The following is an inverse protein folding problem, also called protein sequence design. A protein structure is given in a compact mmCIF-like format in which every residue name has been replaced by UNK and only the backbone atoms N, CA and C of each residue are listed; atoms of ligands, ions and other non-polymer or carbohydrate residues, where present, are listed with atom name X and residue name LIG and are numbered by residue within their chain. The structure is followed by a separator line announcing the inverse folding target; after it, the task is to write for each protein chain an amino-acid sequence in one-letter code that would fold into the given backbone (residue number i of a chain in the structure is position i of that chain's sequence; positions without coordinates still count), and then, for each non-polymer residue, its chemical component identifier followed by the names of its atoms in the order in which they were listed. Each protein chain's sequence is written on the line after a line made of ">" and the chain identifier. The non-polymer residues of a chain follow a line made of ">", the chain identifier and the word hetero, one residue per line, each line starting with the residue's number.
data_IF_778163207271
#
_entry.id   IF_778163207271
#
_cell.length_a   1.000
_cell.length_b   1.000
_cell.length_c   1.000
_cell.angle_alpha   90.00
_cell.angle_beta   90.00
_cell.angle_gamma   90.00
#
_symmetry.space_group_name_H-M   'P 1'
#
loop_
_entity.id
_entity.type
_entity.pdbx_description
1 polymer ?
#
# COMPACT_ATOMS: atom_id res chain seq x y z
N UNK A 1 24.20 -46.43 -23.87
CA UNK A 1 23.90 -45.08 -24.26
C UNK A 1 22.62 -44.74 -24.08
N UNK A 2 22.59 -44.04 -22.63
CA UNK A 2 22.16 -42.30 -23.03
C UNK A 2 22.71 -40.94 -22.52
N UNK A 3 23.41 -40.52 -23.25
CA UNK A 3 23.22 -38.95 -23.07
C UNK A 3 24.14 -38.46 -22.42
N UNK A 4 24.97 -37.82 -22.76
CA UNK A 4 25.88 -36.66 -22.78
C UNK A 4 24.71 -35.76 -23.08
N UNK A 5 24.58 -34.86 -21.34
CA UNK A 5 23.79 -33.72 -21.08
C UNK A 5 23.48 -33.16 -19.75
N UNK A 6 25.24 -33.93 -19.04
CA UNK A 6 25.31 -32.98 -17.93
C UNK A 6 26.79 -32.75 -17.81
N UNK A 7 27.59 -32.27 -18.61
CA UNK A 7 28.94 -31.83 -18.53
C UNK A 7 29.07 -30.44 -18.92
N UNK A 8 28.08 -29.53 -19.51
CA UNK A 8 28.26 -28.43 -19.77
C UNK A 8 28.28 -27.29 -18.32
N UNK A 9 27.39 -27.85 -17.26
CA UNK A 9 26.64 -26.36 -16.37
C UNK A 9 27.88 -26.43 -15.33
N UNK A 10 29.11 -27.06 -15.13
CA UNK A 10 29.92 -26.81 -14.20
C UNK A 10 31.34 -26.26 -14.29
N UNK A 11 31.94 -26.12 -15.62
CA UNK A 11 32.87 -25.08 -16.09
C UNK A 11 32.51 -23.78 -16.76
N UNK A 12 31.33 -23.20 -16.43
CA UNK A 12 30.71 -21.77 -16.39
C UNK A 12 30.67 -20.94 -15.63
N UNK A 13 30.89 -21.71 -14.00
CA UNK A 13 31.14 -20.73 -12.57
C UNK A 13 32.66 -20.86 -12.12
N UNK A 14 33.14 -21.15 -12.87
CA UNK A 14 35.01 -21.08 -11.94
C UNK A 14 35.63 -20.13 -13.23
N UNK A 15 35.26 -19.55 -14.44
CA UNK A 15 36.08 -19.03 -15.21
C UNK A 15 35.80 -17.50 -14.82
N UNK A 16 35.03 -16.77 -14.51
CA UNK A 16 34.49 -15.58 -13.96
C UNK A 16 35.40 -14.78 -12.35
N UNK A 17 35.49 -15.63 -11.97
CA UNK A 17 36.23 -15.61 -10.60
C UNK A 17 37.84 -14.97 -9.99
N UNK A 18 38.44 -15.30 -11.21
CA UNK A 18 39.94 -15.83 -11.43
C UNK A 18 40.71 -14.29 -12.19
N UNK A 19 40.06 -13.73 -12.50
CA UNK A 19 40.50 -11.95 -13.32
C UNK A 19 40.07 -10.43 -13.21
N UNK A 20 39.37 -10.65 -12.01
CA UNK A 20 39.13 -9.76 -11.08
C UNK A 20 39.30 -9.38 -9.75
N UNK A 21 40.99 -9.83 -10.04
CA UNK A 21 41.62 -9.12 -8.36
C UNK A 21 42.59 -8.53 -8.90
N UNK A 22 42.92 -7.75 -9.53
CA UNK A 22 44.32 -5.99 -9.02
C UNK A 22 43.78 -5.12 -9.88
N UNK A 23 43.67 -3.96 -9.18
CA UNK A 23 43.64 -2.71 -9.38
C UNK A 23 42.52 -1.76 -9.03
N UNK A 24 42.32 -1.40 -7.84
CA UNK A 24 40.91 -0.61 -7.33
C UNK A 24 40.17 0.55 -8.09
N UNK A 25 39.00 0.31 -7.55
CA UNK A 25 38.90 1.99 -7.47
C UNK A 25 37.59 2.43 -6.93
N UNK A 26 37.79 3.38 -5.66
CA UNK A 26 36.59 3.62 -4.60
C UNK A 26 35.88 3.68 -5.44
N UNK A 27 35.38 4.60 -6.68
CA UNK A 27 34.79 4.78 -7.21
C UNK A 27 33.78 3.81 -8.13
N UNK A 28 33.98 2.39 -8.47
CA UNK A 28 33.66 1.25 -8.56
C UNK A 28 32.17 0.79 -7.64
N UNK A 29 33.43 0.67 -6.25
CA UNK A 29 32.14 0.19 -4.76
C UNK A 29 31.12 1.28 -4.91
N UNK A 30 31.31 2.89 -4.93
CA UNK A 30 29.96 3.39 -5.10
C UNK A 30 29.61 3.77 -5.39
N UNK A 31 29.38 3.22 -7.07
CA UNK A 31 28.32 3.35 -8.06
C UNK A 31 28.11 2.07 -7.78
N UNK A 32 29.05 0.75 -7.60
CA UNK A 32 28.05 -0.44 -7.09
C UNK A 32 27.10 -0.45 -6.18
N UNK A 33 27.27 0.21 -4.85
CA UNK A 33 26.46 0.60 -3.84
C UNK A 33 24.84 1.34 -3.80
N UNK A 34 25.35 2.28 -4.83
CA UNK A 34 24.36 3.40 -5.36
C UNK A 34 23.18 2.82 -6.10
N UNK A 35 24.14 1.69 -7.21
CA UNK A 35 22.92 0.89 -8.00
C UNK A 35 22.47 -0.35 -7.36
N UNK A 36 22.99 -0.46 -5.99
CA UNK A 36 22.35 -1.82 -5.07
C UNK A 36 21.56 -0.68 -4.16
N UNK A 37 21.62 -0.01 -3.69
CA UNK A 37 20.43 1.30 -3.73
C UNK A 37 19.57 1.41 -4.17
N UNK A 38 19.62 1.70 -5.61
CA UNK A 38 18.83 1.62 -6.46
C UNK A 38 17.49 0.49 -7.07
N UNK A 39 18.78 -0.65 -6.93
CA UNK A 39 18.07 -1.87 -7.50
C UNK A 39 16.99 -3.02 -6.05
N UNK A 40 17.18 -2.24 -4.81
CA UNK A 40 16.65 -2.84 -3.84
C UNK A 40 15.88 -2.09 -2.99
N UNK A 41 15.30 -1.12 -2.65
CA UNK A 41 14.38 -0.93 -2.30
C UNK A 41 13.52 -1.65 -2.17
N UNK A 42 13.31 -2.89 -1.59
CA UNK A 42 12.76 -3.73 -1.06
C UNK A 42 11.95 -3.83 -0.24
N UNK A 43 10.22 -3.24 -0.15
CA UNK A 43 9.40 -2.87 0.74
C UNK A 43 9.81 -3.48 2.42
N UNK A 44 10.24 -3.28 3.13
CA UNK A 44 10.94 -3.88 4.28
C UNK A 44 9.06 -4.39 5.09
N UNK A 45 8.45 -4.14 4.96
CA UNK A 45 7.17 -5.06 5.97
C UNK A 45 6.55 -3.50 6.30
N UNK A 46 5.50 -4.25 7.46
CA UNK A 46 4.72 -3.23 8.56
C UNK A 46 4.98 -1.91 8.51
N UNK A 47 6.16 -1.81 9.25
CA UNK A 47 6.87 -0.49 9.92
C UNK A 47 7.27 0.65 9.19
N UNK A 48 7.84 -0.13 7.87
CA UNK A 48 7.81 1.13 6.25
C UNK A 48 5.94 1.94 6.17
N UNK A 49 5.13 0.78 5.78
CA UNK A 49 3.93 1.65 5.90
C UNK A 49 4.03 2.25 6.65
N UNK A 50 3.79 2.31 7.62
CA UNK A 50 3.06 3.12 9.14
C UNK A 50 3.94 4.24 8.75
N UNK A 51 5.24 4.33 8.43
CA UNK A 51 6.47 5.27 8.39
C UNK A 51 5.89 5.89 7.37
N UNK A 52 6.06 5.87 5.36
CA UNK A 52 5.25 6.56 4.47
C UNK A 52 3.79 7.01 5.07
N UNK A 53 2.90 6.08 5.73
CA UNK A 53 1.52 7.13 5.81
C UNK A 53 1.66 8.13 7.07
N UNK A 54 2.46 8.03 8.20
CA UNK A 54 3.33 8.94 8.84
C UNK A 54 3.67 10.35 7.96
N UNK A 55 4.06 10.14 7.52
CA UNK A 55 5.27 10.88 6.36
C UNK A 55 3.96 11.86 5.16
N UNK A 56 3.34 11.04 4.56
CA UNK A 56 1.83 11.26 4.15
C UNK A 56 0.81 12.71 4.62
N UNK A 57 0.83 12.47 5.56
CA UNK A 57 -0.04 13.32 6.76
C UNK A 57 0.53 14.88 6.32
N UNK A 58 1.92 15.18 6.35
CA UNK A 58 2.49 16.00 6.06
C UNK A 58 2.37 16.88 4.95
N UNK A 59 1.59 16.42 4.30
CA UNK A 59 0.67 16.98 2.50
C UNK A 59 -0.43 16.89 2.59
N UNK A 60 -1.30 16.86 3.77
CA UNK A 60 -2.54 17.09 4.15
C UNK A 60 -3.20 18.84 4.30
N UNK A 61 -4.25 19.02 3.16
CA UNK A 61 -5.17 20.45 2.88
C UNK A 61 -6.15 20.09 4.03
N UNK A 62 -5.95 20.81 5.03
CA UNK A 62 -7.20 21.11 6.15
C UNK A 62 -7.20 22.16 6.90
N UNK A 63 -7.49 22.91 6.09
CA UNK A 63 -7.28 23.99 6.84
C UNK A 63 -8.62 24.58 7.30
N UNK A 64 -9.78 23.76 7.64
CA UNK A 64 -10.91 23.89 7.88
C UNK A 64 -10.95 23.04 9.37
N UNK A 65 -10.74 21.30 9.45
CA UNK A 65 -10.59 20.79 10.71
C UNK A 65 -9.02 21.00 11.17
N UNK A 66 -8.14 21.47 10.83
CA UNK A 66 -7.10 21.29 11.22
C UNK A 66 -6.21 19.78 11.69
N UNK A 67 -7.57 18.69 11.00
CA UNK A 67 -7.13 17.38 11.62
C UNK A 67 -6.07 16.72 10.36
N UNK A 68 -4.89 16.37 10.37
CA UNK A 68 -4.11 15.89 9.49
C UNK A 68 -4.16 14.35 9.29
N UNK A 69 -4.42 14.21 8.04
CA UNK A 69 -4.60 12.30 8.18
C UNK A 69 -3.95 11.98 6.79
N UNK A 70 -2.73 11.07 7.19
CA UNK A 70 -1.96 10.44 6.09
C UNK A 70 -2.57 8.76 6.24
N UNK A 71 -1.94 8.46 4.47
CA UNK A 71 -2.47 7.08 3.95
C UNK A 71 -1.31 6.24 3.46
N UNK A 72 -0.59 5.12 3.30
CA UNK A 72 0.01 4.20 2.41
C UNK A 72 -0.59 3.16 2.11
N UNK A 73 -0.76 2.90 1.24
CA UNK A 73 -1.43 1.48 0.42
C UNK A 73 -0.61 0.61 -0.12
N UNK A 74 -0.10 -0.55 0.21
CA UNK A 74 0.71 -1.53 -0.41
C UNK A 74 -0.15 -2.47 -1.58
N UNK A 75 0.24 -2.59 -2.57
CA UNK A 75 0.03 -3.54 -3.11
C UNK A 75 0.60 -4.48 -3.50
N UNK A 76 0.35 -6.12 -4.17
CA UNK A 76 0.69 -7.39 -3.89
C UNK A 76 1.90 -7.38 -4.63
N UNK A 77 2.43 -6.45 -5.78
CA UNK A 77 3.55 -6.60 -6.23
C UNK A 77 4.98 -5.99 -5.50
N UNK A 78 4.23 -5.36 -4.25
CA UNK A 78 5.32 -4.21 -3.90
C UNK A 78 5.05 -2.50 -3.36
N UNK A 79 4.34 -2.31 -4.94
CA UNK A 79 4.44 -0.92 -5.33
C UNK A 79 3.15 -0.38 -4.03
N UNK A 80 3.73 1.09 -3.24
CA UNK A 80 3.51 1.84 -2.01
C UNK A 80 2.88 2.92 -3.13
N UNK A 81 1.42 3.30 -2.72
CA UNK A 81 0.75 4.65 -2.75
C UNK A 81 0.55 5.22 -1.97
N UNK A 82 1.35 6.69 -1.48
CA UNK A 82 0.62 7.46 -0.28
C UNK A 82 -0.34 8.31 -0.98
N UNK A 83 -1.14 8.81 0.57
CA UNK A 83 -2.53 9.80 0.25
C UNK A 83 -2.62 10.61 1.00
N UNK A 84 -3.34 11.89 1.39
CA UNK A 84 -3.78 12.71 2.58
C UNK A 84 -5.08 13.05 2.19
N UNK A 85 -5.87 13.35 3.21
CA UNK A 85 -6.93 14.08 3.40
C UNK A 85 -6.83 15.52 2.75
N UNK A 86 -7.84 15.69 1.65
CA UNK A 86 -7.78 17.38 1.22
C UNK A 86 -9.46 17.73 1.42
N UNK A 87 -9.24 18.62 2.23
CA UNK A 87 -10.69 19.53 2.74
C UNK A 87 -11.19 20.13 1.61
N UNK A 88 -12.58 20.93 1.54
CA UNK A 88 -12.45 22.03 0.71
C UNK A 88 -13.99 22.96 1.77
N UNK A 89 -14.31 23.66 1.06
CA UNK A 89 -15.13 24.66 1.52
C UNK A 89 -16.66 24.55 1.70
N UNK A 90 -17.11 24.00 0.72
CA UNK A 90 -18.12 22.52 0.64
C UNK A 90 -17.70 21.68 1.23
N UNK A 91 -18.12 20.63 2.49
CA UNK A 91 -17.06 19.78 3.09
C UNK A 91 -17.89 18.54 2.28
N UNK A 92 -19.17 18.43 1.57
CA UNK A 92 -19.56 16.83 1.08
C UNK A 92 -18.38 16.48 0.12
N UNK A 93 -17.14 17.46 -0.71
CA UNK A 93 -16.30 17.74 -1.87
C UNK A 93 -14.87 16.56 -1.06
N UNK A 94 -14.90 17.19 0.35
CA UNK A 94 -13.44 16.44 0.91
C UNK A 94 -13.25 15.32 0.48
N UNK A 95 -11.87 14.48 0.62
CA UNK A 95 -11.30 13.61 0.28
C UNK A 95 -10.87 12.99 1.69
N UNK A 96 -10.98 11.72 1.92
CA UNK A 96 -9.93 11.01 2.98
C UNK A 96 -8.68 10.66 2.36
N UNK A 97 -8.08 10.53 3.34
CA UNK A 97 -5.95 9.78 3.07
C UNK A 97 -6.46 8.95 2.48
N UNK A 98 -7.17 7.69 2.92
CA UNK A 98 -7.62 6.10 2.27
C UNK A 98 -8.45 6.26 1.05
N UNK A 99 -8.95 7.16 0.67
CA UNK A 99 -9.51 7.42 -0.65
C UNK A 99 -8.69 8.44 -1.62
N UNK A 100 -8.15 8.95 -1.22
CA UNK A 100 -6.92 9.81 -1.95
C UNK A 100 -5.97 8.70 -2.43
N UNK A 101 -5.09 7.41 -1.24
CA UNK A 101 -4.15 6.88 -2.06
C UNK A 101 -4.68 5.52 -3.11
N UNK A 102 -5.98 5.38 -2.36
CA UNK A 102 -6.69 4.22 -3.44
C UNK A 102 -7.03 4.41 -5.20
N UNK A 103 -7.84 6.32 -4.98
CA UNK A 103 -7.67 6.20 -5.64
C UNK A 103 -6.07 6.46 -7.34
N UNK A 104 -5.56 7.06 -6.48
CA UNK A 104 -4.57 7.18 -6.99
C UNK A 104 -3.83 6.10 -7.51
N UNK A 105 -3.80 4.61 -7.05
CA UNK A 105 -2.43 3.49 -6.98
C UNK A 105 -4.09 3.25 -7.97
N UNK A 106 -5.07 3.09 -8.19
CA UNK A 106 -6.11 2.88 -9.42
C UNK A 106 -6.32 3.25 -10.45
N UNK A 107 -5.68 4.67 -10.38
CA UNK A 107 -5.83 5.68 -11.83
C UNK A 107 -4.53 5.16 -12.37
N UNK A 108 -3.50 4.88 -11.97
CA UNK A 108 -2.07 3.94 -12.09
C UNK A 108 -2.05 2.43 -12.46
N UNK A 109 -3.38 1.56 -12.23
CA UNK A 109 -3.75 0.27 -13.35
C UNK A 109 -3.66 -0.63 -11.49
N UNK A 110 -3.84 -0.49 -10.95
CA UNK A 110 -3.49 -1.16 -9.49
C UNK A 110 -4.57 -1.42 -9.00
N UNK A 111 -5.29 -2.34 -8.59
CA UNK A 111 -6.72 -2.93 -7.99
C UNK A 111 -6.45 -4.48 -7.21
N UNK A 112 -5.29 -5.09 -6.61
CA UNK A 112 -4.50 -6.10 -6.13
C UNK A 112 -4.06 -5.24 -4.48
N UNK A 113 -4.94 -5.21 -3.86
CA UNK A 113 -4.33 -4.36 -2.46
C UNK A 113 -3.92 -5.45 -1.64
N UNK A 114 -2.90 -5.64 -1.09
CA UNK A 114 -2.47 -6.11 0.45
C UNK A 114 -2.66 -5.84 1.70
N UNK A 115 -2.64 -4.65 2.16
CA UNK A 115 -2.33 -3.62 3.04
C UNK A 115 -2.23 -1.98 2.63
N UNK A 116 -3.08 -1.51 4.10
CA UNK A 116 -3.49 -0.05 4.43
C UNK A 116 -2.66 0.39 5.34
N UNK A 117 -1.84 1.53 5.88
CA UNK A 117 -1.46 1.72 7.05
C UNK A 117 -1.84 3.41 7.06
N UNK A 118 -3.09 3.68 8.06
CA UNK A 118 -3.54 5.26 8.32
C UNK A 118 -2.82 5.64 9.51
N UNK A 119 -2.43 7.16 9.19
CA UNK A 119 -1.92 7.84 10.54
C UNK A 119 -2.65 8.70 10.86
N UNK A 120 -2.73 9.75 11.50
CA UNK A 120 -3.03 11.07 12.09
C UNK A 120 -2.39 11.55 13.51
N UNK A 121 -2.72 12.56 13.36
CA UNK A 121 -1.93 13.74 14.84
C UNK A 121 -2.66 13.42 16.12
N UNK A 122 -3.25 12.03 16.25
CA UNK A 122 -4.28 11.60 17.43
C UNK A 122 -3.31 10.75 18.26
N UNK A 123 -2.60 10.90 19.35
CA UNK A 123 -1.84 10.30 20.08
C UNK A 123 -2.58 9.24 20.80
N UNK A 124 -4.07 9.40 21.58
CA UNK A 124 -4.41 8.82 22.82
C UNK A 124 -5.09 7.96 22.25
N UNK A 125 -5.69 7.79 20.99
CA UNK A 125 -6.18 6.86 20.43
C UNK A 125 -6.05 6.28 18.88
N UNK A 126 -6.41 5.13 18.17
CA UNK A 126 -5.43 4.72 16.92
C UNK A 126 -6.74 5.50 15.82
N UNK A 127 -6.40 6.00 14.89
CA UNK A 127 -7.34 6.47 13.77
C UNK A 127 -8.01 5.45 13.38
N UNK A 128 -8.91 5.79 13.06
CA UNK A 128 -10.23 4.46 12.22
C UNK A 128 -10.49 5.45 11.34
N UNK A 129 -10.48 4.21 10.16
CA UNK A 129 -11.31 4.80 8.64
C UNK A 129 -12.66 4.96 8.96
N UNK A 130 -13.15 6.20 8.55
CA UNK A 130 -14.82 6.50 8.71
C UNK A 130 -15.38 5.57 7.20
N UNK A 131 -16.62 5.71 7.72
CA UNK A 131 -17.48 4.50 6.59
C UNK A 131 -17.54 4.34 5.39
N UNK A 132 -17.39 5.99 4.82
CA UNK A 132 -16.79 6.06 3.80
C UNK A 132 -15.70 5.23 3.01
N UNK A 133 -14.53 5.50 3.75
CA UNK A 133 -13.47 4.62 3.31
C UNK A 133 -13.45 3.04 3.58
N UNK A 134 -14.27 2.55 4.18
CA UNK A 134 -14.44 1.21 4.76
C UNK A 134 -14.91 0.81 3.77
N UNK A 135 -16.60 1.45 3.33
CA UNK A 135 -16.74 0.94 1.72
C UNK A 135 -15.98 0.62 0.57
N UNK A 136 -15.24 1.94 0.01
CA UNK A 136 -14.64 1.99 -0.83
C UNK A 136 -13.65 1.11 -0.71
N UNK A 137 -12.47 1.05 0.47
CA UNK A 137 -11.85 -0.19 0.68
C UNK A 137 -12.71 -1.84 0.32
N UNK A 138 -14.06 -2.32 1.00
CA UNK A 138 -14.25 -3.28 0.24
C UNK A 138 -14.87 -3.64 -1.06
N UNK A 139 -14.89 -2.71 -1.90
CA UNK A 139 -14.87 -2.89 -3.30
C UNK A 139 -13.30 -3.16 -3.88
N UNK A 140 -12.44 -3.29 -3.14
CA UNK A 140 -11.32 -4.19 -4.27
C UNK A 140 -11.02 -5.48 -3.32
N UNK A 141 -11.96 -5.96 -1.97
CA UNK A 141 -11.70 -6.99 -1.87
C UNK A 141 -12.15 -6.73 -0.14
N UNK A 142 -12.30 -7.86 0.61
CA UNK A 142 -12.50 -7.80 2.04
C UNK A 142 -11.23 -8.25 2.74
N UNK A 143 -10.38 -8.95 2.43
CA UNK A 143 -9.35 -10.04 3.05
C UNK A 143 -7.75 -9.47 2.90
N UNK A 144 -8.05 -8.06 3.40
CA UNK A 144 -5.95 -7.11 2.90
C UNK A 144 -6.33 -6.77 4.20
N UNK A 145 -5.44 -6.52 4.74
CA UNK A 145 -4.58 -5.61 6.24
C UNK A 145 -4.81 -3.97 6.27
N UNK A 146 -5.48 -3.46 7.27
CA UNK A 146 -5.57 -1.86 7.76
C UNK A 146 -4.71 -1.80 9.02
N UNK A 147 -4.03 -1.24 9.30
CA UNK A 147 -3.02 -0.56 10.21
C UNK A 147 -4.00 0.82 10.95
N UNK A 148 -4.60 1.01 11.65
CA UNK A 148 -4.40 1.92 12.44
C UNK A 148 -2.96 2.37 13.19
N UNK A 149 -2.72 3.52 13.05
CA UNK A 149 -1.55 3.79 13.58
C UNK A 149 -1.54 5.12 14.44
N UNK A 150 -0.92 5.15 15.49
CA UNK A 150 -0.53 6.28 16.03
C UNK A 150 0.34 7.03 15.96
N UNK A 151 1.05 8.38 16.03
CA UNK A 151 2.33 9.41 16.10
C UNK A 151 3.65 8.21 16.63
N UNK A 152 3.21 7.58 17.63
CA UNK A 152 4.17 6.86 18.09
C UNK A 152 4.94 5.66 17.17
N UNK A 153 4.29 4.99 16.78
CA UNK A 153 4.49 4.47 15.51
C UNK A 153 3.66 2.79 15.93
N UNK A 154 2.87 2.94 17.50
CA UNK A 154 2.26 1.87 17.34
C UNK A 154 1.08 1.52 16.43
N UNK A 155 0.54 0.72 16.65
CA UNK A 155 -0.82 0.00 15.68
C UNK A 155 -1.77 -1.08 16.47
N UNK A 156 -3.08 -0.83 16.08
CA UNK A 156 -3.95 -1.97 15.86
C UNK A 156 -4.16 -2.54 13.95
N UNK A 157 -3.78 -3.85 14.09
CA UNK A 157 -4.00 -4.35 12.91
C UNK A 157 -5.53 -5.06 12.74
N UNK A 158 -6.18 -4.45 11.58
CA UNK A 158 -7.54 -5.18 11.30
C UNK A 158 -7.32 -5.54 9.82
N UNK A 159 -8.50 -6.42 9.32
CA UNK A 159 -8.80 -6.54 7.99
C UNK A 159 -9.95 -5.42 7.75
N UNK A 160 -10.03 -5.41 6.28
CA UNK A 160 -11.70 -4.94 5.71
C UNK A 160 -12.90 -5.25 6.17
N UNK A 161 -12.84 -6.65 6.32
CA UNK A 161 -13.96 -7.26 6.85
C UNK A 161 -14.52 -6.95 8.72
N UNK A 162 -13.57 -7.09 9.27
CA UNK A 162 -13.52 -6.73 10.83
C UNK A 162 -14.20 -5.01 10.76
N UNK A 163 -13.73 -4.61 9.95
CA UNK A 163 -14.06 -3.20 9.96
C UNK A 163 -15.13 -2.76 9.51
N UNK A 164 -15.89 -3.58 8.24
CA UNK A 164 -17.03 -3.66 7.56
C UNK A 164 -18.17 -4.84 7.73
N UNK A 165 -18.49 -5.53 8.91
CA UNK A 165 -18.83 -6.53 8.94
C UNK A 165 -20.41 -6.53 8.42
N UNK A 166 -20.81 -7.90 7.57
CA UNK A 166 -22.24 -7.66 6.79
C UNK A 166 -22.03 -6.60 5.68
N UNK A 167 -21.03 -6.14 4.48
CA UNK A 167 -21.06 -5.03 4.03
C UNK A 167 -21.71 -5.30 2.65
N UNK A 168 -22.33 -4.47 2.38
CA UNK A 168 -22.68 -4.49 0.73
C UNK A 168 -21.74 -4.09 0.08
N UNK A 169 -21.57 -5.11 -1.23
CA UNK A 169 -20.87 -4.91 -2.20
C UNK A 169 -21.27 -5.33 -3.73
N UNK A 170 -20.40 -5.56 -4.66
CA UNK A 170 -20.61 -5.86 -6.05
C UNK A 170 -21.34 -7.43 -6.33
N UNK A 171 -21.44 -8.34 -5.05
CA UNK A 171 -22.84 -9.46 -5.00
C UNK A 171 -24.04 -9.36 -4.81
N UNK A 172 -24.36 -7.74 -3.83
CA UNK A 172 -25.68 -7.71 -3.69
C UNK A 172 -26.65 -7.39 -5.11
N UNK A 173 -25.62 -6.37 -5.88
CA UNK A 173 -26.21 -5.82 -7.49
C UNK A 173 -26.45 -6.90 -8.20
N UNK A 174 -26.06 -8.50 -8.20
CA UNK A 174 -26.35 -9.45 -9.04
C UNK A 174 -27.45 -10.04 -8.14
N UNK A 175 -28.44 -9.96 -6.68
CA UNK A 175 -29.15 -10.77 -6.34
C UNK A 175 -30.33 -10.09 -7.11
N UNK A 176 -31.33 -11.59 -7.27
CA UNK A 176 -32.95 -11.53 -7.80
C UNK A 176 -33.67 -10.09 -6.85
N UNK A 177 -34.31 -9.01 -7.34
CA UNK A 177 -34.91 -8.22 -6.95
C UNK A 177 -36.79 -8.98 -6.66
N UNK A 178 -36.84 -8.62 -5.81
CA UNK A 178 -38.20 -8.72 -5.94
C UNK A 178 -39.50 -7.71 -6.62
N UNK A 179 -39.69 -8.11 -7.38
CA UNK A 179 -40.74 -7.86 -8.21
C UNK A 179 -42.08 -7.50 -7.59
N UNK A 180 -42.17 -6.12 -6.98
CA UNK A 180 -43.34 -5.49 -6.10
C UNK A 180 -44.28 -5.21 -7.51
N UNK A 181 -44.66 -5.51 -7.96
CA UNK A 181 -45.69 -4.66 -8.92
C UNK A 181 -45.89 -3.63 -7.71
N UNK A 182 -45.74 -1.98 -8.31
CA UNK A 182 -46.19 -0.97 -7.94
C UNK A 182 -47.62 -0.59 -8.17
N UNK A 183 -48.32 -1.02 -6.83
CA UNK A 183 -49.58 -0.59 -6.51
C UNK A 183 -49.78 0.89 -6.00
N UNK A 184 -48.90 2.04 -6.45
CA UNK A 184 -49.24 3.04 -6.69
C UNK A 184 -49.73 4.01 -7.81
#
# INVERSE_FOLDING_TARGET
>A
MPDLEKQSHRQVCRATETQYTQHSNMGDQKMRRELIKGLNEHFSGMKELIQKSLEARKFAYCPYSKFRVGAALLTHDGTVFTGCNVENACFNLGICAERTAISKAVSEGYRDFKAIAIASDMGEHFVSPCGGCRQFMREFGANWGVYLSKPDGSYVEMTVEELLPASFGPEDLKMKKVNIRNEF
#
